data_IF_394096797199
#
_entry.id   IF_394096797199
#
_cell.length_a   1.000
_cell.length_b   1.000
_cell.length_c   1.000
_cell.angle_alpha   90.00
_cell.angle_beta   90.00
_cell.angle_gamma   90.00
#
_symmetry.space_group_name_H-M   'P 1'
#
loop_
_entity.id
_entity.type
_entity.pdbx_description
1 polymer ?
#
# COMPACT_ATOMS: atom_id res chain seq x y z
N UNK A 1 28.83 -54.47 -52.48
CA UNK A 1 28.63 -53.43 -51.79
C UNK A 1 28.62 -53.41 -50.55
N UNK A 2 29.18 -52.15 -50.34
CA UNK A 2 29.65 -51.52 -48.96
C UNK A 2 28.69 -50.41 -48.53
N UNK A 3 27.71 -50.67 -47.44
CA UNK A 3 26.99 -49.49 -46.37
C UNK A 3 28.13 -48.65 -45.73
N UNK A 4 28.40 -47.49 -46.46
CA UNK A 4 28.94 -46.69 -45.42
C UNK A 4 27.67 -45.99 -44.31
N UNK A 5 28.03 -45.97 -43.23
CA UNK A 5 27.06 -45.78 -42.12
C UNK A 5 27.61 -44.15 -41.77
N UNK A 6 26.89 -43.02 -42.26
CA UNK A 6 26.87 -41.32 -41.80
C UNK A 6 26.90 -41.32 -40.61
N UNK A 7 27.44 -40.89 -39.21
CA UNK A 7 27.44 -40.55 -38.38
C UNK A 7 26.77 -39.08 -38.23
N UNK A 8 25.64 -38.93 -38.18
CA UNK A 8 24.94 -37.62 -37.44
C UNK A 8 25.66 -36.95 -36.25
N UNK A 9 26.63 -35.66 -36.41
CA UNK A 9 26.89 -35.39 -35.18
C UNK A 9 25.70 -34.06 -34.51
N UNK A 10 25.35 -34.04 -33.97
CA UNK A 10 24.47 -32.76 -33.41
C UNK A 10 25.26 -31.73 -32.47
N UNK A 11 25.18 -30.76 -33.11
CA UNK A 11 25.78 -29.71 -32.21
C UNK A 11 24.59 -29.25 -31.88
N UNK A 12 25.08 -29.06 -30.30
CA UNK A 12 24.21 -28.58 -29.46
C UNK A 12 24.51 -26.86 -29.75
N UNK A 13 24.40 -26.47 -30.28
CA UNK A 13 24.32 -24.83 -29.81
C UNK A 13 23.88 -24.13 -28.80
N UNK A 14 24.76 -23.99 -27.57
CA UNK A 14 24.47 -23.19 -26.76
C UNK A 14 24.37 -21.85 -26.96
N UNK A 15 22.55 -21.31 -27.20
CA UNK A 15 22.51 -19.83 -27.02
C UNK A 15 22.50 -19.60 -25.71
N UNK A 16 23.59 -18.69 -25.77
CA UNK A 16 23.41 -17.70 -24.79
C UNK A 16 22.65 -16.27 -24.39
N UNK A 17 21.58 -16.51 -23.76
CA UNK A 17 20.56 -15.40 -23.65
C UNK A 17 21.96 -14.37 -23.08
N UNK A 18 22.14 -13.09 -24.27
CA UNK A 18 22.53 -11.94 -23.46
C UNK A 18 21.53 -11.42 -22.96
N UNK A 19 21.43 -11.60 -21.19
CA UNK A 19 20.39 -10.30 -20.97
C UNK A 19 21.38 -9.01 -20.96
N UNK A 20 20.33 -8.17 -22.16
CA UNK A 20 20.80 -7.03 -21.87
C UNK A 20 20.35 -6.21 -20.72
N UNK A 21 21.18 -6.46 -19.90
CA UNK A 21 21.52 -5.51 -18.61
C UNK A 21 20.76 -3.58 -19.33
N UNK A 22 19.18 -3.70 -18.86
CA UNK A 22 19.08 -2.29 -18.92
C UNK A 22 20.39 -1.20 -18.29
N UNK A 23 21.14 -0.35 -18.49
CA UNK A 23 22.53 0.00 -17.54
C UNK A 23 21.24 1.37 -17.14
N UNK A 24 20.60 1.09 -16.03
CA UNK A 24 20.20 2.20 -15.01
C UNK A 24 21.22 2.02 -14.42
N UNK A 25 21.64 3.20 -13.87
CA UNK A 25 22.80 3.43 -12.90
C UNK A 25 22.55 2.49 -11.66
N UNK A 26 23.25 1.48 -11.66
CA UNK A 26 23.19 0.65 -11.02
C UNK A 26 23.67 1.26 -9.39
N UNK A 27 22.76 1.28 -8.20
CA UNK A 27 23.04 2.34 -7.01
C UNK A 27 23.56 0.88 -6.00
N UNK A 28 24.69 1.16 -5.89
CA UNK A 28 25.71 0.58 -4.87
C UNK A 28 25.47 0.98 -3.64
N UNK A 29 25.11 0.01 -3.04
CA UNK A 29 25.08 0.67 -1.57
C UNK A 29 26.19 0.02 -0.61
N UNK A 30 26.97 0.22 0.16
CA UNK A 30 27.96 -0.28 1.02
C UNK A 30 27.00 -0.83 2.08
N UNK A 31 26.86 -1.82 2.28
CA UNK A 31 25.75 -2.55 3.58
C UNK A 31 26.05 -2.10 4.69
N UNK A 32 25.77 -1.90 6.01
CA UNK A 32 25.81 -1.31 6.85
C UNK A 32 25.86 -2.92 7.71
N UNK A 33 27.39 -2.85 8.50
CA UNK A 33 27.85 -3.99 9.00
C UNK A 33 27.45 -4.12 10.33
N UNK A 34 26.85 -3.24 10.45
CA UNK A 34 26.29 -2.86 12.56
C UNK A 34 25.19 -2.16 12.78
N UNK A 35 24.36 -2.15 13.71
CA UNK A 35 23.82 -1.32 13.79
C UNK A 35 23.94 0.17 14.23
N UNK A 36 23.28 1.34 13.41
CA UNK A 36 23.42 2.46 13.11
C UNK A 36 23.01 2.89 15.23
N UNK A 37 23.67 4.10 15.46
CA UNK A 37 23.16 4.66 16.52
C UNK A 37 21.71 4.92 16.65
N UNK A 38 20.97 5.50 17.67
CA UNK A 38 19.66 5.65 17.24
C UNK A 38 20.10 7.01 17.77
N UNK A 39 19.50 8.11 17.14
CA UNK A 39 19.00 9.17 17.58
C UNK A 39 18.40 9.37 18.80
N UNK A 40 18.43 10.31 19.71
CA UNK A 40 17.85 10.49 20.95
C UNK A 40 16.34 11.08 20.68
N UNK A 41 14.94 10.31 20.80
CA UNK A 41 14.00 11.23 20.74
C UNK A 41 13.89 12.58 20.84
N UNK A 42 13.09 13.60 19.90
CA UNK A 42 12.99 14.67 19.66
C UNK A 42 14.12 15.21 20.22
N UNK A 43 15.36 14.79 19.29
CA UNK A 43 16.61 15.78 19.03
C UNK A 43 16.49 16.35 17.50
N UNK A 44 17.06 17.36 17.60
CA UNK A 44 16.85 18.10 16.31
C UNK A 44 17.89 17.51 14.92
N UNK A 45 18.84 16.56 15.39
CA UNK A 45 18.88 15.51 14.51
C UNK A 45 18.44 14.22 13.75
N UNK A 46 17.36 13.86 14.63
CA UNK A 46 15.85 13.67 14.60
C UNK A 46 15.13 14.26 13.51
N UNK A 47 14.93 15.33 13.78
CA UNK A 47 13.69 15.99 12.94
C UNK A 47 14.42 16.11 11.47
N UNK A 48 15.91 16.31 11.62
CA UNK A 48 16.79 16.96 10.39
C UNK A 48 17.02 15.04 9.50
N UNK A 49 17.98 14.36 10.24
CA UNK A 49 18.30 13.22 9.74
C UNK A 49 17.93 12.52 10.63
N UNK A 50 16.70 11.53 10.77
CA UNK A 50 16.47 10.37 11.52
C UNK A 50 17.01 9.44 11.16
N UNK A 51 17.39 9.02 9.99
CA UNK A 51 17.77 7.94 9.62
C UNK A 51 19.38 7.75 9.14
N UNK A 52 20.33 6.78 9.55
CA UNK A 52 21.61 6.34 9.48
C UNK A 52 21.52 5.86 8.11
N UNK A 53 22.11 6.31 6.61
CA UNK A 53 21.70 5.73 5.66
C UNK A 53 23.26 4.88 5.27
N UNK A 54 23.27 4.47 4.36
CA UNK A 54 24.21 3.81 3.47
C UNK A 54 25.50 4.86 2.43
N UNK A 55 27.15 4.58 3.00
CA UNK A 55 28.09 5.34 2.47
C UNK A 55 26.88 5.70 0.53
N UNK A 56 27.07 7.13 0.19
CA UNK A 56 26.75 7.37 -0.84
C UNK A 56 25.10 7.84 -1.37
N UNK A 57 24.55 7.72 0.18
CA UNK A 57 22.85 8.12 0.47
C UNK A 57 23.07 9.31 0.93
N UNK A 58 21.93 10.17 1.04
CA UNK A 58 21.63 11.50 1.82
C UNK A 58 20.34 11.33 2.40
N UNK A 59 20.14 11.11 3.38
CA UNK A 59 18.32 11.33 3.86
C UNK A 59 17.94 13.03 4.36
N UNK A 60 17.17 13.30 4.29
CA UNK A 60 16.51 14.65 3.96
C UNK A 60 14.95 14.42 4.99
N UNK A 61 15.08 15.28 5.89
CA UNK A 61 13.65 15.68 6.05
C UNK A 61 13.04 16.46 5.06
N UNK A 62 11.58 16.26 4.79
CA UNK A 62 11.23 17.17 3.46
C UNK A 62 9.92 17.81 4.72
N UNK A 63 9.17 17.23 5.21
CA UNK A 63 8.26 17.52 6.31
C UNK A 63 7.59 16.69 7.51
N UNK A 64 7.06 17.88 8.44
CA UNK A 64 6.65 16.81 9.85
C UNK A 64 5.37 17.18 9.68
N UNK A 65 4.77 16.07 10.88
CA UNK A 65 3.18 16.19 11.04
C UNK A 65 3.11 17.74 11.19
N UNK A 66 3.84 18.40 12.01
CA UNK A 66 3.90 19.51 12.88
C UNK A 66 4.05 20.65 11.76
N UNK A 67 4.72 20.44 10.64
CA UNK A 67 4.92 21.52 9.48
C UNK A 67 3.35 21.58 8.66
N UNK A 68 3.25 20.25 8.61
CA UNK A 68 1.71 20.10 7.85
C UNK A 68 0.72 20.97 8.80
N UNK A 69 0.41 20.71 9.87
CA UNK A 69 -0.16 20.72 10.69
C UNK A 69 -0.53 22.10 10.84
N UNK A 70 0.89 23.25 11.11
CA UNK A 70 0.74 24.79 10.55
C UNK A 70 0.13 25.36 9.31
N UNK A 71 1.25 24.66 7.95
CA UNK A 71 0.22 24.69 7.03
C UNK A 71 -1.49 24.83 6.37
N UNK A 72 -1.66 23.85 7.17
CA UNK A 72 -3.38 23.63 6.71
C UNK A 72 -3.98 24.33 7.95
N UNK A 73 -2.90 24.76 9.21
CA UNK A 73 -3.67 25.88 10.17
C UNK A 73 -4.96 24.88 11.10
N UNK A 74 -4.83 23.31 11.01
CA UNK A 74 -5.45 22.72 11.82
C UNK A 74 -4.58 21.21 12.33
N UNK A 75 -5.56 20.46 13.62
CA UNK A 75 -4.59 19.30 13.57
C UNK A 75 -5.19 18.18 13.18
N UNK A 76 -4.59 17.25 12.43
CA UNK A 76 -4.87 16.23 11.87
C UNK A 76 -4.53 14.88 12.79
N UNK A 77 -3.97 15.34 14.24
CA UNK A 77 -3.22 14.68 15.29
C UNK A 77 -4.85 14.04 16.32
N UNK A 78 -5.48 15.69 16.30
CA UNK A 78 -6.83 15.52 17.46
C UNK A 78 -7.49 16.34 16.40
N UNK A 79 -9.26 15.55 16.67
CA UNK A 79 -10.44 16.21 16.68
C UNK A 79 -10.76 16.57 17.60
N UNK A 80 -11.29 18.14 17.26
CA UNK A 80 -12.07 19.03 18.16
C UNK A 80 -13.26 18.45 19.04
N UNK A 81 -13.06 18.37 20.59
CA UNK A 81 -14.18 17.58 20.89
C UNK A 81 -14.10 16.29 21.14
N UNK A 82 -13.25 15.39 20.42
CA UNK A 82 -13.55 14.15 20.27
C UNK A 82 -12.28 12.87 20.77
N UNK A 83 -11.30 14.14 21.76
CA UNK A 83 -10.66 13.66 22.54
C UNK A 83 -8.99 13.58 21.87
N UNK A 84 -8.00 12.75 21.86
CA UNK A 84 -6.66 12.65 21.05
C UNK A 84 -7.03 10.89 20.43
N UNK A 85 -7.49 11.11 19.42
CA UNK A 85 -6.89 9.54 18.31
C UNK A 85 -5.52 9.25 18.28
N UNK A 86 -5.11 8.10 18.40
CA UNK A 86 -4.16 8.44 17.55
C UNK A 86 -3.97 8.54 16.56
N UNK A 87 -3.16 9.56 15.82
CA UNK A 87 -3.03 10.22 14.49
C UNK A 87 -1.98 10.20 13.99
N UNK A 88 -1.51 9.37 13.08
CA UNK A 88 -0.24 9.67 12.13
C UNK A 88 -0.68 10.30 10.79
N UNK A 89 0.93 10.33 10.03
CA UNK A 89 1.01 10.79 8.77
C UNK A 89 1.42 9.14 8.24
N UNK A 90 1.09 7.98 7.49
CA UNK A 90 1.16 6.96 7.37
C UNK A 90 1.59 6.27 5.77
N UNK A 91 1.40 5.53 5.12
CA UNK A 91 1.75 5.41 3.56
C UNK A 91 1.23 6.15 2.64
N UNK A 92 2.85 6.87 2.25
CA UNK A 92 2.62 8.07 1.96
C UNK A 92 3.02 8.00 -0.23
N UNK A 93 1.74 8.81 -0.64
CA UNK A 93 1.99 8.67 -2.29
C UNK A 93 2.92 8.95 -2.81
N UNK A 94 3.84 9.28 -4.25
CA UNK A 94 3.94 9.89 -4.97
C UNK A 94 3.05 10.17 -6.41
N UNK A 95 3.18 11.44 -6.69
CA UNK A 95 2.29 11.52 -8.00
C UNK A 95 3.88 11.45 -9.32
N UNK A 96 3.46 10.69 -10.60
CA UNK A 96 4.81 10.65 -10.98
C UNK A 96 5.54 11.82 -11.59
N UNK A 97 5.15 13.23 -11.43
CA UNK A 97 6.45 13.95 -11.82
C UNK A 97 7.43 14.29 -10.34
N UNK A 98 7.49 13.14 -9.25
CA UNK A 98 7.82 13.56 -7.94
C UNK A 98 7.73 14.43 -7.23
N UNK A 99 7.10 15.78 -7.60
CA UNK A 99 7.18 17.28 -7.04
C UNK A 99 6.20 16.81 -5.77
N UNK A 100 4.83 16.28 -5.80
CA UNK A 100 3.71 16.24 -4.91
C UNK A 100 3.88 14.42 -3.84
N UNK A 101 3.45 14.71 -2.54
CA UNK A 101 3.24 13.50 -1.73
C UNK A 101 1.81 14.12 -1.19
N UNK A 102 1.63 12.82 -1.38
CA UNK A 102 -0.31 12.73 -0.67
C UNK A 102 -0.03 12.20 0.37
N UNK A 103 -0.33 12.47 1.71
CA UNK A 103 0.01 12.04 3.12
C UNK A 103 -1.26 11.61 3.92
N UNK A 104 -1.91 10.39 4.11
CA UNK A 104 -2.86 10.15 4.45
C UNK A 104 -3.11 10.86 5.67
N UNK A 105 -4.04 10.48 6.57
CA UNK A 105 -4.36 11.25 7.87
C UNK A 105 -5.28 9.97 8.39
N UNK A 106 -4.07 9.16 9.02
CA UNK A 106 -4.22 8.22 10.11
C UNK A 106 -5.01 8.77 11.28
N UNK A 107 -6.57 8.99 11.40
CA UNK A 107 -7.07 8.93 12.51
C UNK A 107 -8.77 8.76 13.09
N UNK A 108 -9.28 8.07 14.12
CA UNK A 108 -10.20 7.68 14.15
C UNK A 108 -11.75 8.03 13.42
N UNK A 109 -11.52 9.35 13.10
CA UNK A 109 -12.56 10.28 12.61
C UNK A 109 -12.07 11.52 12.23
N UNK A 110 -12.95 11.60 10.81
CA UNK A 110 -12.29 12.90 9.88
C UNK A 110 -11.13 12.33 9.07
N UNK A 111 -11.24 11.10 8.80
CA UNK A 111 -9.82 11.18 8.24
C UNK A 111 -10.13 11.90 6.65
N UNK A 112 -8.91 12.03 6.27
CA UNK A 112 -8.69 12.82 4.92
C UNK A 112 -7.25 12.40 4.45
N UNK A 113 -6.81 13.37 3.16
CA UNK A 113 -5.54 13.05 3.16
C UNK A 113 -4.74 14.29 2.50
N UNK A 114 -3.83 14.93 2.95
CA UNK A 114 -3.17 16.33 2.59
C UNK A 114 -1.89 15.99 0.87
N UNK A 115 -1.99 16.62 0.32
CA UNK A 115 -1.02 17.24 -0.74
C UNK A 115 -0.30 18.56 -0.53
N UNK A 116 1.22 17.46 0.05
CA UNK A 116 2.67 18.55 0.01
C UNK A 116 3.26 18.62 -1.30
N UNK A 117 3.41 20.18 -1.58
CA UNK A 117 4.17 20.47 -2.89
C UNK A 117 5.61 20.56 -2.11
N UNK A 118 6.67 19.62 -2.59
CA UNK A 118 8.30 19.30 -2.30
C UNK A 118 8.81 20.86 -2.81
N UNK A 119 8.52 21.48 -3.93
CA UNK A 119 8.92 22.52 -4.34
C UNK A 119 8.77 23.92 -3.81
N UNK A 120 7.84 24.11 -3.37
CA UNK A 120 7.09 25.01 -2.46
C UNK A 120 6.93 25.21 -1.03
N UNK A 121 7.66 23.61 -0.71
CA UNK A 121 7.10 23.40 0.95
C UNK A 121 5.94 24.13 1.41
N UNK A 122 5.15 23.66 1.41
CA UNK A 122 3.67 23.80 1.49
C UNK A 122 2.70 23.09 1.04
N UNK A 123 1.96 23.14 2.51
CA UNK A 123 0.36 21.36 2.38
C UNK A 123 -0.89 22.08 2.35
N UNK A 124 -1.79 21.49 1.54
CA UNK A 124 -3.26 21.74 1.91
C UNK A 124 -3.77 20.03 1.80
N UNK A 125 -5.28 20.41 2.52
CA UNK A 125 -5.82 19.14 2.44
C UNK A 125 -6.91 19.24 1.04
N UNK A 126 -6.67 18.21 0.88
CA UNK A 126 -7.69 18.03 -0.28
C UNK A 126 -9.37 17.58 -0.02
N UNK A 127 -9.20 17.04 0.74
CA UNK A 127 -10.69 16.44 1.23
C UNK A 127 -10.63 15.77 3.43
N UNK A 128 -11.25 15.84 3.71
CA UNK A 128 -11.83 14.78 5.24
C UNK A 128 -12.78 14.98 5.12
N UNK A 129 -13.20 14.29 6.27
CA UNK A 129 -14.30 13.62 7.00
C UNK A 129 -15.02 14.38 7.93
N UNK A 130 -16.11 14.08 7.84
CA UNK A 130 -16.93 15.41 8.82
C UNK A 130 -17.18 14.87 10.27
N UNK A 131 -16.21 13.74 10.65
CA UNK A 131 -16.47 13.37 12.47
C UNK A 131 -17.24 13.32 12.68
N UNK A 132 -18.57 12.91 11.92
CA UNK A 132 -19.82 11.99 12.15
C UNK A 132 -19.87 10.62 12.53
N UNK A 133 -18.70 9.83 11.97
CA UNK A 133 -18.31 8.81 12.48
C UNK A 133 -18.35 8.50 14.29
N UNK A 134 -17.99 9.16 14.71
CA UNK A 134 -17.98 9.85 15.95
C UNK A 134 -19.24 9.49 16.72
N UNK A 135 -20.60 9.57 15.94
CA UNK A 135 -21.54 9.15 17.08
C UNK A 135 -22.69 8.21 15.83
N UNK A 136 -22.11 7.40 15.00
CA UNK A 136 -22.21 6.35 13.92
C UNK A 136 -22.68 6.89 12.88
N UNK A 137 -22.44 7.98 12.25
CA UNK A 137 -22.71 8.15 10.86
C UNK A 137 -21.75 8.67 10.26
N UNK A 138 -21.42 7.03 9.19
CA UNK A 138 -19.85 7.26 8.77
C UNK A 138 -20.02 7.46 7.09
N UNK A 139 -21.54 8.22 6.86
CA UNK A 139 -21.72 8.92 5.46
C UNK A 139 -20.81 9.64 4.45
N UNK A 140 -20.47 10.69 5.47
CA UNK A 140 -19.22 11.80 5.16
C UNK A 140 -18.15 11.51 5.93
N UNK A 141 -17.74 10.57 6.62
CA UNK A 141 -17.32 10.43 7.42
C UNK A 141 -15.75 9.02 7.16
N UNK A 142 -14.72 9.03 7.41
CA UNK A 142 -13.81 7.66 7.57
C UNK A 142 -12.81 7.94 8.75
N UNK A 143 -11.67 6.60 8.69
CA UNK A 143 -11.14 6.64 9.96
C UNK A 143 -9.50 6.09 9.01
N UNK A 144 -8.80 6.07 10.19
CA UNK A 144 -7.39 5.45 9.62
C UNK A 144 -7.14 5.16 8.57
N UNK A 145 -7.09 6.25 7.30
CA UNK A 145 -6.25 6.30 6.29
C UNK A 145 -5.28 6.21 6.77
N UNK A 146 -4.65 4.58 6.42
CA UNK A 146 -2.99 4.13 6.46
C UNK A 146 -2.58 4.39 5.06
N UNK A 147 -3.09 3.12 4.25
CA UNK A 147 -2.40 3.31 2.75
C UNK A 147 -2.82 4.15 1.92
N UNK A 148 -1.79 4.70 0.88
CA UNK A 148 -2.22 5.83 0.14
C UNK A 148 -1.15 5.12 -1.27
N UNK A 149 -2.10 5.24 -2.83
CA UNK A 149 -1.63 4.74 -4.07
C UNK A 149 -1.59 5.38 -4.92
N UNK A 150 -0.68 5.78 -5.93
CA UNK A 150 -1.17 6.40 -7.39
C UNK A 150 -1.45 5.79 -8.14
N UNK A 151 -2.47 5.61 -8.61
CA UNK A 151 -3.02 4.60 -9.93
C UNK A 151 -2.52 4.57 -11.08
N UNK A 152 -2.09 4.06 -12.25
CA UNK A 152 -2.05 3.52 -13.14
C UNK A 152 -2.44 4.71 -14.45
N UNK A 153 -4.09 4.93 -13.53
CA UNK A 153 -4.83 6.34 -14.24
C UNK A 153 -4.87 7.94 -14.19
N UNK A 154 -3.59 7.81 -12.63
CA UNK A 154 -3.40 9.30 -12.65
C UNK A 154 -4.49 10.26 -11.42
N UNK A 155 -5.35 8.89 -11.07
CA UNK A 155 -6.19 8.90 -9.69
C UNK A 155 -5.29 8.52 -8.24
N UNK A 156 -6.01 8.49 -7.32
CA UNK A 156 -4.78 8.19 -5.90
C UNK A 156 -6.36 7.25 -4.89
N UNK A 157 -5.70 6.35 -4.66
CA UNK A 157 -6.42 5.38 -3.74
C UNK A 157 -5.90 5.59 -2.54
N UNK A 158 -7.17 5.51 -1.30
CA UNK A 158 -6.97 5.89 0.13
C UNK A 158 -7.75 4.64 0.37
N UNK A 159 -6.94 3.74 1.87
CA UNK A 159 -8.17 3.17 2.53
C UNK A 159 -7.93 3.01 4.01
N UNK A 160 -9.01 2.41 4.33
CA UNK A 160 -9.54 3.01 6.15
C UNK A 160 -8.71 1.13 6.38
N UNK A 161 -7.48 1.50 7.52
CA UNK A 161 -7.21 0.56 8.48
C UNK A 161 -8.28 0.43 9.38
N UNK A 162 -9.37 -0.53 9.46
CA UNK A 162 -10.30 -0.70 9.93
C UNK A 162 -10.78 -2.64 9.97
N UNK A 163 -10.79 -2.96 10.60
CA UNK A 163 -10.98 -4.74 10.67
C UNK A 163 -12.15 -5.39 10.37
N UNK A 164 -12.24 -5.63 9.17
CA UNK A 164 -13.31 -5.96 8.29
C UNK A 164 -14.48 -5.23 8.26
N UNK A 165 -13.80 -3.86 7.90
CA UNK A 165 -14.63 -2.65 7.48
C UNK A 165 -13.99 -1.83 6.98
N UNK A 166 -12.82 -1.76 6.85
CA UNK A 166 -12.00 -0.75 6.05
C UNK A 166 -12.38 -0.58 4.75
N UNK A 167 -12.65 0.48 4.07
CA UNK A 167 -13.43 1.38 2.47
C UNK A 167 -12.05 1.29 1.69
N UNK A 168 -12.21 1.13 0.71
CA UNK A 168 -11.13 1.55 -0.30
C UNK A 168 -12.31 3.27 -1.15
N UNK A 169 -11.14 4.37 -1.18
CA UNK A 169 -11.42 5.59 -1.63
C UNK A 169 -11.03 6.26 -2.72
N UNK A 170 -11.26 6.61 -3.75
CA UNK A 170 -10.39 6.82 -4.82
C UNK A 170 -11.25 8.08 -5.23
N UNK A 171 -9.71 9.04 -5.18
CA UNK A 171 -9.76 10.29 -5.46
C UNK A 171 -9.68 10.89 -6.63
N UNK A 172 -10.71 11.02 -7.76
CA UNK A 172 -10.73 11.24 -8.83
C UNK A 172 -9.25 11.93 -9.74
N UNK A 173 -9.65 13.39 -9.42
CA UNK A 173 -8.73 14.18 -9.62
C UNK A 173 -7.58 15.04 -8.78
N UNK A 174 -6.86 13.97 -7.85
CA UNK A 174 -6.12 14.51 -6.72
C UNK A 174 -5.17 15.81 -6.99
N UNK A 175 -5.02 16.27 -7.99
CA UNK A 175 -4.43 17.64 -8.19
C UNK A 175 -5.13 18.70 -8.36
N UNK A 176 -6.73 18.52 -8.62
CA UNK A 176 -7.17 19.78 -8.23
C UNK A 176 -6.97 20.73 -7.09
N UNK A 177 -7.92 21.53 -7.33
CA UNK A 177 -8.12 22.61 -5.85
C UNK A 177 -9.18 22.07 -5.24
N UNK A 178 -8.95 21.99 -3.78
CA UNK A 178 -9.57 21.31 -2.85
C UNK A 178 -10.97 20.95 -2.85
N UNK A 179 -11.80 22.51 -3.53
CA UNK A 179 -13.08 22.84 -3.42
C UNK A 179 -13.70 22.07 -4.66
N UNK A 180 -12.72 21.22 -6.04
CA UNK A 180 -13.47 20.63 -6.29
C UNK A 180 -12.63 19.26 -6.82
N UNK A 181 -12.40 18.93 -5.75
CA UNK A 181 -11.81 17.19 -5.18
C UNK A 181 -13.38 16.50 -5.21
N UNK A 182 -12.89 15.59 -6.01
CA UNK A 182 -14.09 14.65 -6.49
C UNK A 182 -13.58 12.96 -5.47
N UNK A 183 -14.15 12.58 -5.28
CA UNK A 183 -14.15 11.32 -4.50
C UNK A 183 -15.35 10.30 -4.93
N UNK A 184 -15.10 9.35 -4.62
CA UNK A 184 -16.03 8.12 -4.64
C UNK A 184 -14.97 6.82 -3.63
N UNK A 185 -16.38 6.21 -3.13
CA UNK A 185 -16.45 4.60 -2.52
C UNK A 185 -15.95 3.71 -3.63
N UNK A 186 -15.05 2.72 -3.35
CA UNK A 186 -14.92 1.33 -4.09
C UNK A 186 -15.02 -0.05 -3.58
N UNK A 187 -16.73 -0.27 -3.81
CA UNK A 187 -17.01 -1.08 -3.56
C UNK A 187 -16.66 -2.59 -3.37
N UNK A 188 -16.55 -2.64 -5.01
CA UNK A 188 -15.22 -3.63 -5.63
C UNK A 188 -14.11 -4.07 -5.08
N UNK A 189 -13.79 -3.43 -3.69
CA UNK A 189 -12.55 -3.85 -3.11
C UNK A 189 -13.23 -4.47 -1.44
N UNK A 190 -12.50 -5.55 -1.23
CA UNK A 190 -13.16 -6.40 -0.38
C UNK A 190 -12.94 -5.41 0.93
N UNK A 191 -13.37 -4.97 1.99
CA UNK A 191 -13.66 -4.02 3.32
C UNK A 191 -12.73 -5.33 4.59
N UNK A 192 -11.23 -4.62 4.62
CA UNK A 192 -9.85 -5.08 5.36
C UNK A 192 -9.05 -4.18 6.65
N UNK A 193 -9.09 -4.63 7.00
CA UNK A 193 -7.86 -3.86 7.63
C UNK A 193 -6.65 -3.46 6.75
N UNK A 194 -6.99 -2.28 5.78
CA UNK A 194 -6.18 -2.57 4.74
C UNK A 194 -4.30 -1.64 5.19
N UNK A 195 -3.11 -2.41 5.19
CA UNK A 195 -2.30 -1.81 5.32
C UNK A 195 -1.51 -1.45 3.76
N UNK A 196 -1.56 -2.25 3.04
CA UNK A 196 -1.08 -1.81 1.82
C UNK A 196 -1.79 -1.76 0.61
N UNK A 197 -1.68 -0.79 -0.50
CA UNK A 197 -2.75 -0.91 -1.57
C UNK A 197 -1.32 -0.74 -2.71
N UNK A 198 -1.46 -1.62 -3.97
CA UNK A 198 0.01 -1.85 -5.00
C UNK A 198 -0.92 -2.34 -6.14
N UNK A 199 -0.46 -1.94 -7.60
CA UNK A 199 -0.84 -2.14 -8.87
C UNK A 199 0.14 -3.07 -9.65
N UNK A 200 -0.21 -3.90 -10.34
CA UNK A 200 0.70 -4.48 -11.10
C UNK A 200 0.79 -3.88 -12.07
N UNK A 201 2.07 -4.21 -12.70
CA UNK A 201 2.50 -2.74 -14.12
C UNK A 201 1.86 -2.68 -15.14
N UNK A 202 0.76 -3.47 -15.72
CA UNK A 202 -0.23 -3.47 -16.44
C UNK A 202 -0.94 -3.09 -15.90
N UNK A 203 -1.51 -2.83 -14.78
CA UNK A 203 -2.77 -2.04 -14.15
C UNK A 203 -4.15 -3.06 -14.22
N UNK A 204 -4.11 -4.35 -13.83
CA UNK A 204 -4.81 -5.22 -14.12
C UNK A 204 -5.24 -5.43 -13.05
N UNK A 205 -4.38 -5.93 -11.99
CA UNK A 205 -4.14 -6.37 -10.73
C UNK A 205 -4.38 -5.19 -9.14
N UNK A 206 -5.16 -4.99 -8.71
CA UNK A 206 -4.77 -4.55 -7.26
C UNK A 206 -4.34 -5.66 -6.37
N UNK A 207 -2.90 -5.44 -5.45
CA UNK A 207 -2.48 -5.40 -4.36
C UNK A 207 -2.89 -5.22 -3.20
N UNK A 208 -3.49 -6.05 -2.25
CA UNK A 208 -3.92 -5.25 -0.70
C UNK A 208 -3.51 -6.44 0.31
N UNK A 209 -3.21 -5.52 1.49
CA UNK A 209 -2.60 -6.09 2.33
C UNK A 209 -4.14 -6.29 3.89
N UNK A 210 -4.18 -7.17 4.66
CA UNK A 210 -5.10 -6.64 5.68
C UNK A 210 -4.09 -7.30 6.26
N UNK A 211 -3.98 -5.87 7.26
CA UNK A 211 -3.08 -6.11 8.85
C UNK A 211 -3.68 -6.86 9.71
N UNK A 212 -4.83 -7.37 10.29
CA UNK A 212 -5.51 -7.48 10.74
C UNK A 212 -5.04 -8.95 11.91
N UNK A 213 -5.17 -9.33 12.87
CA UNK A 213 -4.26 -10.34 13.57
C UNK A 213 -4.30 -11.64 12.99
N UNK A 214 -5.11 -11.90 11.92
CA UNK A 214 -5.04 -13.08 10.70
C UNK A 214 -5.27 -13.02 9.20
N UNK A 215 -5.09 -11.29 9.33
CA UNK A 215 -4.94 -11.02 8.01
C UNK A 215 -4.07 -11.87 7.08
N UNK A 216 -4.47 -11.30 5.43
CA UNK A 216 -4.04 -12.11 4.48
C UNK A 216 -3.09 -10.84 3.21
N UNK A 217 -2.60 -11.05 2.79
CA UNK A 217 -2.31 -11.09 1.17
C UNK A 217 -3.00 -11.16 0.30
N UNK A 218 -4.27 -10.38 -0.19
CA UNK A 218 -4.83 -10.31 -1.74
C UNK A 218 -4.66 -9.98 -2.83
N UNK A 219 -5.62 -10.25 -3.77
CA UNK A 219 -5.52 -9.14 -5.01
C UNK A 219 -7.13 -9.42 -5.82
N UNK A 220 -7.24 -8.31 -6.07
CA UNK A 220 -8.59 -8.36 -6.94
C UNK A 220 -7.62 -7.65 -8.83
N UNK A 221 -8.60 -9.22 -9.26
CA UNK A 221 -8.07 -8.78 -10.91
C UNK A 221 -9.69 -8.14 -11.28
N UNK A 222 -9.15 -7.44 -12.07
CA UNK A 222 -10.23 -6.26 -12.42
C UNK A 222 -10.57 -6.69 -14.10
N UNK A 223 -12.06 -6.97 -13.89
CA UNK A 223 -13.09 -7.36 -14.85
C UNK A 223 -12.45 -6.66 -16.38
N UNK A 224 -12.60 -5.24 -16.48
CA UNK A 224 -12.11 -4.58 -17.17
C UNK A 224 -10.97 -3.59 -16.92
N UNK A 225 -9.98 -3.58 -17.80
CA UNK A 225 -8.47 -3.06 -17.36
C UNK A 225 -9.22 -1.28 -17.13
N UNK A 226 -8.31 -0.63 -15.86
CA UNK A 226 -8.49 0.52 -15.29
C UNK A 226 -10.18 0.83 -14.75
N UNK A 227 -10.84 0.05 -14.82
CA UNK A 227 -12.57 0.30 -14.26
C UNK A 227 -12.58 -0.44 -12.70
N UNK A 228 -12.29 0.12 -11.62
CA UNK A 228 -11.92 0.15 -10.61
C UNK A 228 -12.99 -0.19 -9.58
N UNK A 229 -14.32 0.76 -10.29
CA UNK A 229 -15.48 0.43 -10.07
C UNK A 229 -16.38 -0.41 -10.49
N UNK A 230 -15.81 -1.50 -11.42
CA UNK A 230 -16.65 -2.22 -12.31
C UNK A 230 -16.12 -3.77 -12.09
N UNK A 231 -15.20 -3.98 -10.24
CA UNK A 231 -14.98 -4.93 -9.58
C UNK A 231 -14.03 -5.67 -10.58
N UNK A 232 -14.46 -6.97 -10.41
CA UNK A 232 -13.47 -8.09 -10.55
C UNK A 232 -13.57 -9.69 -9.55
N UNK A 233 -12.78 -10.19 -9.78
CA UNK A 233 -12.34 -11.79 -8.93
C UNK A 233 -11.42 -11.07 -8.32
N UNK A 234 -11.66 -11.67 -6.65
CA UNK A 234 -11.18 -11.33 -6.10
C UNK A 234 -10.24 -12.96 -5.32
N UNK A 235 -8.90 -12.56 -5.22
CA UNK A 235 -8.34 -13.93 -4.53
C UNK A 235 -7.90 -13.42 -3.24
N UNK A 236 -7.40 -14.95 -2.35
CA UNK A 236 -6.43 -14.79 -1.40
C UNK A 236 -5.35 -15.96 -1.43
N UNK A 237 -4.52 -14.98 -1.18
CA UNK A 237 -2.86 -15.79 -0.82
C UNK A 237 -3.11 -17.20 -0.30
N UNK A 238 -3.04 -18.61 0.03
CA UNK A 238 -2.72 -19.50 0.45
C UNK A 238 -1.32 -19.76 0.09
N UNK A 239 0.03 -19.92 1.36
CA UNK A 239 0.99 -20.44 1.83
C UNK A 239 0.71 -22.35 1.51
N UNK A 240 1.11 -22.84 0.90
CA UNK A 240 1.22 -24.33 1.18
C UNK A 240 1.89 -25.11 1.92
N UNK A 241 3.14 -24.45 2.40
CA UNK A 241 3.65 -24.86 3.27
C UNK A 241 3.55 -24.32 4.96
N UNK A 242 2.53 -24.87 5.94
CA UNK A 242 2.24 -24.40 6.97
C UNK A 242 1.83 -25.17 7.91
N UNK A 243 3.31 -25.17 9.03
CA UNK A 243 3.39 -26.46 10.16
C UNK A 243 2.31 -25.73 11.58
N UNK A 244 1.75 -24.85 11.32
CA UNK A 244 0.68 -24.33 12.54
C UNK A 244 -0.31 -25.34 12.89
N UNK A 245 -1.12 -24.49 13.39
CA UNK A 245 -2.74 -25.00 13.76
C UNK A 245 -3.65 -23.64 12.90
N UNK A 246 -4.21 -24.26 11.78
CA UNK A 246 -4.88 -23.36 11.35
C UNK A 246 -6.46 -23.24 11.55
N UNK A 247 -7.20 -23.52 12.40
CA UNK A 247 -8.08 -23.42 13.70
C UNK A 247 -7.76 -22.19 14.54
N UNK A 248 -6.51 -21.81 14.65
CA UNK A 248 -5.69 -20.46 15.17
C UNK A 248 -5.59 -19.05 14.68
N UNK A 249 -5.69 -18.15 15.37
CA UNK A 249 -5.43 -16.74 14.75
C UNK A 249 -3.08 -17.07 14.49
N UNK A 250 -3.52 -16.31 13.55
CA UNK A 250 -1.78 -16.05 13.42
C UNK A 250 -0.62 -15.93 14.36
N UNK A 251 -1.33 -14.94 15.19
CA UNK A 251 -0.86 -14.22 16.48
C UNK A 251 -1.09 -15.47 17.48
N UNK A 252 -1.51 -16.54 17.59
CA UNK A 252 -1.61 -17.71 18.78
C UNK A 252 -0.39 -17.63 18.90
N UNK A 253 0.21 -18.15 19.89
CA UNK A 253 1.69 -18.67 19.92
C UNK A 253 1.96 -20.23 19.06
N UNK A 254 0.90 -21.07 19.53
CA UNK A 254 1.15 -21.69 18.50
C UNK A 254 1.31 -21.95 16.55
N UNK A 255 1.04 -20.61 16.42
CA UNK A 255 0.82 -20.25 15.18
C UNK A 255 2.39 -19.05 15.15
N UNK A 256 2.29 -17.94 15.69
CA UNK A 256 3.02 -16.82 15.95
C UNK A 256 4.72 -17.15 15.20
N UNK A 257 5.50 -18.14 15.30
CA UNK A 257 6.80 -18.40 15.32
C UNK A 257 7.03 -19.48 13.80
N UNK A 258 5.88 -19.61 13.67
CA UNK A 258 5.51 -21.21 12.70
C UNK A 258 5.96 -20.45 11.18
N UNK A 259 7.17 -20.53 10.14
CA UNK A 259 7.63 -20.10 9.02
C UNK A 259 6.24 -20.39 8.17
N UNK A 260 5.94 -19.20 7.38
CA UNK A 260 5.13 -19.35 6.11
C UNK A 260 5.84 -19.30 4.83
N UNK A 261 6.33 -20.52 4.49
CA UNK A 261 7.70 -20.59 3.23
C UNK A 261 7.20 -21.46 2.17
N UNK A 262 7.49 -21.47 1.08
CA UNK A 262 7.51 -21.81 -0.19
C UNK A 262 6.65 -21.64 -1.31
N UNK A 263 5.65 -22.77 -1.95
CA UNK A 263 4.87 -22.37 -2.86
C UNK A 263 3.88 -21.59 -2.70
N UNK A 264 3.04 -21.00 -3.10
CA UNK A 264 2.20 -20.14 -2.83
C UNK A 264 0.81 -20.46 -3.89
N UNK A 265 -0.42 -20.28 -3.59
CA UNK A 265 -1.45 -20.51 -5.01
C UNK A 265 -2.33 -19.27 -4.28
N UNK A 266 -2.80 -19.05 -5.42
CA UNK A 266 -4.09 -17.70 -4.73
C UNK A 266 -5.34 -18.79 -5.21
N UNK A 267 -6.22 -18.50 -3.86
CA UNK A 267 -7.44 -19.14 -4.08
C UNK A 267 -8.61 -17.98 -3.90
N UNK A 268 -9.55 -18.34 -5.28
CA UNK A 268 -10.53 -17.47 -5.63
C UNK A 268 -11.46 -17.09 -4.84
N UNK A 269 -12.19 -16.11 -3.84
CA UNK A 269 -13.10 -15.55 -3.33
C UNK A 269 -14.40 -15.58 -3.63
N UNK A 270 -14.13 -14.87 -4.98
CA UNK A 270 -15.56 -14.49 -6.04
C UNK A 270 -15.38 -14.71 -7.35
N UNK A 271 -16.27 -15.14 -8.07
CA UNK A 271 -16.33 -15.16 -9.35
C UNK A 271 -16.09 -14.27 -9.80
N UNK A 272 -15.65 -14.21 -11.68
CA UNK A 272 -15.36 -12.97 -12.53
C UNK A 272 -15.99 -11.64 -12.38
N UNK A 273 -17.45 -11.81 -11.72
CA UNK A 273 -18.61 -10.75 -11.75
C UNK A 273 -18.49 -10.32 -10.28
N UNK A 274 -17.39 -11.04 -9.26
CA UNK A 274 -17.06 -10.13 -7.89
C UNK A 274 -18.22 -10.73 -6.73
N UNK A 275 -19.29 -12.02 -7.39
CA UNK A 275 -20.51 -12.28 -7.00
C UNK A 275 -19.45 -13.53 -5.55
N UNK A 276 -19.76 -13.75 -4.50
CA UNK A 276 -18.86 -15.10 -3.54
C UNK A 276 -18.87 -16.09 -4.01
N UNK A 277 -17.70 -16.74 -3.63
CA UNK A 277 -17.99 -18.51 -4.60
C UNK A 277 -18.37 -19.52 -2.77
N UNK A 278 -18.35 -18.64 -2.15
CA UNK A 278 -18.31 -19.23 -0.61
C UNK A 278 -19.44 -18.34 0.04
N UNK A 279 -20.07 -18.78 1.32
CA UNK A 279 -21.57 -18.45 1.68
C UNK A 279 -21.12 -17.91 3.32
N UNK A 280 -19.95 -18.15 3.22
CA UNK A 280 -19.07 -17.45 4.48
C UNK A 280 -18.30 -16.39 4.10
N UNK A 281 -18.55 -15.35 4.80
CA UNK A 281 -18.14 -14.07 4.96
C UNK A 281 -16.20 -14.13 4.90
N UNK A 282 -15.20 -14.20 3.89
CA UNK A 282 -13.87 -14.43 4.15
C UNK A 282 -13.05 -13.32 4.50
N UNK A 283 -13.78 -11.83 4.79
CA UNK A 283 -13.32 -10.79 5.38
C UNK A 283 -13.56 -10.84 6.99
#
# INVERSE_FOLDING_TARGET
MKLRTAKLAAAIGAVTLAQASLAGTDVFFTPLTASAPVQPANSLAETEAPWVVPEGLASRNRTSLREVEADIAQSIVRVPGLGSGASMIDMIAYDPSGKFLFLPHETNFGAGVSRYDIENDTSVVLFRGDTKGAYGDWSHDWAAFDPSTWTPDGTLFLAEEWAGEGRVIEVLNPMADPADIEIRELESVANVSHEGLRFSNDGRTLYFVDEDNSGSIYKLVLKNPHDYAGGGQTFVLKVDAFNGDASKTYNNSVNANQPRTGAATWVALTDEDGNPLTRVNPF
#
